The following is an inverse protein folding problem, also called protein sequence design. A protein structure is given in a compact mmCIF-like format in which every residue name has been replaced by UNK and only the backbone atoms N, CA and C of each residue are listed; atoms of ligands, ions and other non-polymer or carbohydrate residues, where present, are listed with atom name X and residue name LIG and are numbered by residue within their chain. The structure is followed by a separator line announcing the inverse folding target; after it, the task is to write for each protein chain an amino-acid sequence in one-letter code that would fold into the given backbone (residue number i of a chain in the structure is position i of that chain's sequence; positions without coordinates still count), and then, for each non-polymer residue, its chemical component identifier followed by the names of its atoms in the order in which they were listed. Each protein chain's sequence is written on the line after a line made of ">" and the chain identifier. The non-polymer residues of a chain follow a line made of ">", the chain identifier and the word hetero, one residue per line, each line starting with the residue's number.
data_IF_342564055357
#
_entry.id   IF_342564055357
#
_cell.length_a   1.000
_cell.length_b   1.000
_cell.length_c   1.000
_cell.angle_alpha   90.00
_cell.angle_beta   90.00
_cell.angle_gamma   90.00
#
_symmetry.space_group_name_H-M   'P 1'
#
loop_
_entity.id
_entity.type
_entity.pdbx_description
1 polymer ?
#
# COMPACT_ATOMS: atom_id res chain seq x y z
N UNK A 1 4.45 -32.14 4.24
CA UNK A 1 3.50 -30.80 4.83
C UNK A 1 3.49 -29.54 4.36
N UNK A 2 2.23 -29.11 4.25
CA UNK A 2 2.69 -27.85 4.00
C UNK A 2 3.01 -26.56 5.21
N UNK A 3 3.73 -26.02 4.83
CA UNK A 3 4.54 -24.42 5.64
C UNK A 3 3.42 -23.52 5.63
N UNK A 4 3.36 -23.61 7.44
CA UNK A 4 2.10 -22.27 7.28
C UNK A 4 3.06 -20.67 7.20
N UNK A 5 1.99 -19.94 6.90
CA UNK A 5 2.71 -18.61 6.61
C UNK A 5 3.08 -18.13 8.72
N UNK A 6 2.26 -18.78 9.94
CA UNK A 6 2.88 -18.17 10.92
C UNK A 6 4.65 -19.45 11.21
N UNK A 7 4.81 -20.09 10.49
CA UNK A 7 6.25 -20.80 10.51
C UNK A 7 7.36 -19.93 9.90
N UNK A 8 6.59 -19.82 8.43
CA UNK A 8 7.07 -19.01 7.79
C UNK A 8 7.93 -17.59 8.28
N UNK A 9 6.69 -16.92 8.77
CA UNK A 9 7.09 -14.95 10.09
C UNK A 9 8.23 -15.67 11.31
N UNK A 10 7.52 -16.75 11.86
CA UNK A 10 8.63 -16.81 13.30
C UNK A 10 10.29 -17.54 12.88
N UNK A 11 10.20 -17.80 11.69
CA UNK A 11 11.49 -18.51 11.57
C UNK A 11 12.19 -16.95 10.61
N UNK A 12 11.72 -16.19 9.73
CA UNK A 12 11.86 -15.04 9.63
C UNK A 12 12.42 -13.96 10.91
N UNK A 13 11.85 -13.57 11.64
CA UNK A 13 12.27 -13.04 12.92
C UNK A 13 12.96 -13.48 14.22
N UNK A 14 13.68 -14.61 13.76
CA UNK A 14 14.99 -15.19 14.56
C UNK A 14 16.11 -15.29 13.35
N UNK A 15 16.08 -14.75 12.15
CA UNK A 15 17.30 -14.26 10.89
C UNK A 15 18.12 -12.73 11.63
N UNK A 16 19.22 -13.08 11.55
CA UNK A 16 20.02 -11.75 11.87
C UNK A 16 19.15 -10.46 10.90
N UNK A 17 19.55 -9.51 11.35
CA UNK A 17 18.52 -8.16 10.92
C UNK A 17 18.97 -7.64 9.32
N UNK A 18 20.38 -8.35 9.23
CA UNK A 18 21.09 -7.64 7.63
C UNK A 18 20.00 -8.93 6.75
N UNK A 19 19.61 -10.06 7.20
CA UNK A 19 19.07 -11.33 6.33
C UNK A 19 17.69 -10.93 6.42
N UNK A 20 17.10 -10.45 7.36
CA UNK A 20 15.72 -9.76 6.97
C UNK A 20 15.47 -8.40 6.58
N UNK A 21 16.71 -7.78 6.38
CA UNK A 21 15.99 -6.95 5.05
C UNK A 21 16.19 -7.28 3.55
N UNK A 22 16.75 -8.46 3.58
CA UNK A 22 16.79 -9.54 1.99
C UNK A 22 15.84 -10.13 1.80
N UNK A 23 14.95 -10.78 3.28
CA UNK A 23 13.97 -11.29 2.92
C UNK A 23 12.87 -10.23 2.81
N UNK A 24 12.56 -9.74 3.44
CA UNK A 24 11.56 -8.41 3.15
C UNK A 24 11.80 -7.44 1.85
N UNK A 25 12.77 -7.38 1.09
CA UNK A 25 12.66 -7.20 -0.36
C UNK A 25 12.54 -8.03 -1.20
N UNK A 26 12.71 -9.55 -1.15
CA UNK A 26 12.26 -10.46 -1.49
C UNK A 26 11.19 -10.66 -1.67
N UNK A 27 10.52 -10.71 -0.51
CA UNK A 27 8.77 -10.68 -0.61
C UNK A 27 7.77 -9.48 -1.12
N UNK A 28 8.57 -8.85 -1.32
CA UNK A 28 8.07 -7.01 -1.75
C UNK A 28 8.42 -7.46 -3.38
N UNK A 29 9.13 -8.27 -3.92
CA UNK A 29 9.79 -8.17 -5.15
C UNK A 29 8.68 -9.01 -5.41
N UNK A 30 8.12 -10.63 -5.30
CA UNK A 30 7.77 -11.29 -4.86
C UNK A 30 6.09 -11.09 -5.32
N UNK A 31 5.66 -10.43 -4.05
CA UNK A 31 4.12 -9.91 -4.40
C UNK A 31 4.15 -8.99 -5.10
N UNK A 32 4.78 -7.97 -5.79
CA UNK A 32 5.05 -6.82 -6.72
C UNK A 32 5.02 -7.44 -8.13
N UNK A 33 5.68 -8.81 -8.50
CA UNK A 33 5.95 -9.21 -9.59
C UNK A 33 4.37 -9.64 -10.50
N UNK A 34 3.50 -9.58 -9.85
CA UNK A 34 2.34 -9.74 -10.55
C UNK A 34 1.18 -8.21 -10.49
N UNK A 35 1.92 -7.49 -10.06
CA UNK A 35 0.86 -6.02 -9.85
C UNK A 35 0.94 -5.05 -11.61
N UNK A 36 0.36 -5.69 -12.09
CA UNK A 36 -0.18 -4.68 -13.40
C UNK A 36 0.75 -2.85 -12.87
N UNK A 37 2.28 -2.48 -13.70
CA UNK A 37 2.88 -1.90 -13.47
C UNK A 37 1.63 -0.64 -14.13
N UNK A 38 1.01 0.31 -13.13
CA UNK A 38 0.17 1.59 -13.61
C UNK A 38 1.04 2.01 -14.71
N UNK A 39 0.76 2.43 -16.05
CA UNK A 39 1.62 2.67 -16.88
C UNK A 39 1.23 4.47 -16.42
N UNK A 40 2.39 5.09 -16.96
CA UNK A 40 2.07 6.46 -17.04
C UNK A 40 0.63 7.08 -17.13
N UNK A 41 0.47 6.64 -18.51
CA UNK A 41 -1.02 7.59 -18.86
C UNK A 41 -1.95 7.05 -18.22
N UNK A 42 -2.24 5.79 -17.70
CA UNK A 42 -2.88 5.61 -16.75
C UNK A 42 -3.36 5.93 -15.21
N UNK A 43 -2.02 6.52 -14.78
CA UNK A 43 -1.72 8.04 -13.93
C UNK A 43 -2.47 8.56 -14.06
N UNK A 44 -2.17 9.64 -15.02
CA UNK A 44 -2.73 10.77 -15.58
C UNK A 44 -3.87 11.00 -15.92
N UNK A 45 -4.47 9.78 -16.66
CA UNK A 45 -5.94 9.69 -16.64
C UNK A 45 -6.70 9.66 -15.14
N UNK A 46 -6.53 8.84 -14.30
CA UNK A 46 -6.47 9.03 -13.15
C UNK A 46 -6.36 10.54 -12.37
N UNK A 47 -5.33 11.06 -12.74
CA UNK A 47 -5.41 12.75 -12.11
C UNK A 47 -6.41 13.52 -12.92
N UNK A 48 -6.55 13.55 -14.38
CA UNK A 48 -7.48 13.92 -15.24
C UNK A 48 -9.33 13.81 -14.47
N UNK A 49 -9.49 12.47 -14.30
CA UNK A 49 -10.89 12.15 -13.55
C UNK A 49 -10.90 12.88 -12.30
N UNK A 50 -9.85 13.08 -11.53
CA UNK A 50 -9.91 13.25 -10.04
C UNK A 50 -9.94 14.66 -9.90
N UNK A 51 -9.46 15.61 -11.13
CA UNK A 51 -9.34 17.07 -11.16
C UNK A 51 -10.92 17.40 -11.36
N UNK A 52 -11.75 16.83 -12.67
CA UNK A 52 -12.76 16.69 -13.20
C UNK A 52 -14.24 16.84 -12.27
N UNK A 53 -13.80 15.91 -10.69
CA UNK A 53 -14.77 15.40 -9.76
C UNK A 53 -14.51 17.06 -9.20
N UNK A 54 -13.28 17.51 -8.83
CA UNK A 54 -12.76 18.58 -7.80
C UNK A 54 -13.55 19.91 -8.32
N UNK A 55 -13.43 19.79 -10.14
CA UNK A 55 -14.24 21.10 -10.44
C UNK A 55 -15.96 20.89 -10.28
N UNK A 56 -15.99 20.18 -10.51
CA UNK A 56 -17.68 19.42 -10.41
C UNK A 56 -18.08 19.50 -8.69
N UNK A 57 -17.55 19.11 -8.08
CA UNK A 57 -17.87 19.40 -6.56
C UNK A 57 -16.47 19.68 -5.66
N UNK A 58 -16.33 20.74 -4.95
CA UNK A 58 -15.28 21.28 -4.65
C UNK A 58 -14.84 20.79 -3.18
N UNK A 59 -16.34 20.19 -2.54
CA UNK A 59 -16.82 19.39 -0.84
C UNK A 59 -16.32 18.20 -1.40
N UNK A 60 -15.53 18.01 -2.49
CA UNK A 60 -15.17 16.19 -2.45
C UNK A 60 -13.97 16.29 -1.97
N UNK A 61 -13.18 17.34 -1.85
CA UNK A 61 -11.84 17.29 -1.03
C UNK A 61 -12.19 17.38 0.54
N UNK A 62 -11.85 16.35 0.71
CA UNK A 62 -12.00 15.47 2.26
C UNK A 62 -10.74 16.67 2.77
N UNK A 63 -11.17 17.50 4.14
CA UNK A 63 -10.27 18.14 5.05
C UNK A 63 -9.33 17.44 5.31
N UNK A 64 -8.03 18.40 5.64
CA UNK A 64 -6.98 17.59 6.35
C UNK A 64 -7.41 17.01 7.72
N UNK A 65 -8.24 17.96 7.92
CA UNK A 65 -8.64 17.55 9.99
C UNK A 65 -9.43 16.55 9.47
N UNK A 66 -10.38 16.47 8.55
CA UNK A 66 -11.47 14.66 8.41
C UNK A 66 -10.80 13.74 8.29
N UNK A 67 -9.48 13.90 7.23
CA UNK A 67 -8.76 12.48 7.17
C UNK A 67 -7.75 12.35 8.38
N UNK A 68 -7.65 13.63 9.41
CA UNK A 68 -7.14 13.10 9.95
C UNK A 68 -7.82 12.12 11.35
N UNK A 69 -9.20 12.77 11.51
CA UNK A 69 -10.18 12.19 12.63
C UNK A 69 -10.45 10.79 11.82
N UNK A 70 -10.79 10.96 10.51
CA UNK A 70 -11.12 9.14 10.15
C UNK A 70 -10.11 7.93 10.23
N UNK A 71 -8.94 8.74 10.23
CA UNK A 71 -7.38 7.46 10.70
C UNK A 71 -7.44 6.98 11.89
N UNK A 72 -7.85 8.28 12.52
CA UNK A 72 -7.62 8.19 14.50
C UNK A 72 -8.85 7.41 14.74
N UNK A 73 -9.94 7.78 13.80
CA UNK A 73 -11.31 6.44 14.46
C UNK A 73 -11.18 5.18 13.93
N UNK A 74 -10.60 4.95 12.92
CA UNK A 74 -9.59 3.09 12.46
C UNK A 74 -8.89 2.90 13.36
N UNK A 75 -7.92 3.34 14.44
CA UNK A 75 -6.81 2.94 14.92
C UNK A 75 -7.46 2.54 16.77
N UNK A 76 -8.95 3.02 16.50
CA UNK A 76 -9.00 2.50 18.39
C UNK A 76 -10.59 1.25 17.98
#
# INVERSE_FOLDING_TARGET
>A
MPVTLDTLYASACGLPVIDQGQLVSLLLADLSAGLVETQDEELEAMADEREAEMDTDPAATLSHEDLLHFINSRRQ
#
